data_IF_736202075942
#
_entry.id   IF_736202075942
#
_cell.length_a   1.000
_cell.length_b   1.000
_cell.length_c   1.000
_cell.angle_alpha   90.00
_cell.angle_beta   90.00
_cell.angle_gamma   90.00
#
_symmetry.space_group_name_H-M   'P 1'
#
loop_
_entity.id
_entity.type
_entity.pdbx_description
1 polymer ?
#
# COMPACT_ATOMS: atom_id res chain seq x y z
N UNK A 1 -4.90 -12.78 6.20
CA UNK A 1 -5.39 -11.42 6.12
C UNK A 1 -5.39 -11.15 4.61
N UNK A 2 -6.67 -10.38 4.28
CA UNK A 2 -6.94 -10.14 3.19
C UNK A 2 -6.82 -8.66 2.16
N UNK A 3 -6.86 -8.14 1.39
CA UNK A 3 -6.13 -6.89 0.78
C UNK A 3 -7.21 -5.90 1.51
N UNK A 4 -8.34 -5.73 1.85
CA UNK A 4 -9.50 -5.01 2.58
C UNK A 4 -8.84 -4.93 3.60
N UNK A 5 -8.44 -6.08 4.68
CA UNK A 5 -8.31 -6.31 6.11
C UNK A 5 -6.40 -5.49 6.40
N UNK A 6 -5.79 -5.39 5.07
CA UNK A 6 -4.43 -4.99 4.87
C UNK A 6 -4.64 -3.38 4.85
N UNK A 7 -5.37 -3.03 4.00
CA UNK A 7 -5.63 -1.33 3.80
C UNK A 7 -6.34 -0.98 4.67
N UNK A 8 -7.29 -1.43 5.86
CA UNK A 8 -7.72 -0.69 7.04
C UNK A 8 -6.50 -0.48 8.12
N UNK A 9 -5.50 -1.91 8.27
CA UNK A 9 -4.63 -2.02 8.97
C UNK A 9 -3.53 -1.03 8.73
N UNK A 10 -3.03 -0.63 7.45
CA UNK A 10 -2.31 0.55 6.97
C UNK A 10 -3.54 2.11 7.10
N UNK A 11 -4.04 2.11 6.83
CA UNK A 11 -4.74 3.41 7.54
C UNK A 11 -5.30 3.73 9.07
N UNK A 12 -4.91 2.82 9.70
CA UNK A 12 -4.92 2.52 11.15
C UNK A 12 -3.04 3.31 11.71
N UNK A 13 -2.31 2.40 10.65
CA UNK A 13 -0.93 2.49 11.09
C UNK A 13 -0.49 4.18 10.50
N UNK A 14 -0.50 4.51 9.81
CA UNK A 14 -0.74 5.98 9.35
C UNK A 14 -2.02 6.76 9.48
N UNK A 15 -2.42 6.34 10.79
CA UNK A 15 -3.96 7.35 11.33
C UNK A 15 -3.26 8.97 11.77
N UNK A 16 -4.04 9.86 11.75
CA UNK A 16 -3.90 11.21 11.37
C UNK A 16 -3.03 11.86 10.49
N UNK A 17 -2.41 10.84 9.74
CA UNK A 17 -1.72 11.40 8.60
C UNK A 17 -2.60 11.12 6.97
N UNK A 18 -3.16 12.44 6.75
CA UNK A 18 -4.06 11.78 5.50
C UNK A 18 -3.18 11.80 4.54
N UNK A 19 -2.16 12.52 4.24
CA UNK A 19 -1.17 12.77 3.39
C UNK A 19 -1.13 11.67 2.98
N UNK A 20 -0.29 10.43 3.76
CA UNK A 20 0.11 9.39 3.30
C UNK A 20 -0.78 8.12 3.00
N UNK A 21 -2.31 8.34 4.06
CA UNK A 21 -2.77 8.00 3.43
C UNK A 21 -3.57 7.64 2.14
N UNK A 22 -3.71 8.96 1.38
CA UNK A 22 -3.56 9.12 -0.18
C UNK A 22 -2.36 8.56 -0.92
N UNK A 23 -1.29 9.03 -0.36
CA UNK A 23 -0.12 8.48 -1.48
C UNK A 23 -0.38 6.83 -1.46
N UNK A 24 0.02 6.49 -0.43
CA UNK A 24 -0.28 5.05 -0.57
C UNK A 24 -1.35 4.03 -1.11
N UNK A 25 -2.58 5.20 -1.38
CA UNK A 25 -3.81 4.87 -1.77
C UNK A 25 -4.13 4.84 -2.87
N UNK A 26 -3.20 5.46 -3.51
CA UNK A 26 -2.86 6.23 -5.24
C UNK A 26 -2.02 5.43 -5.71
N UNK A 27 -0.81 5.04 -4.80
CA UNK A 27 -0.43 4.08 -5.57
C UNK A 27 -0.38 2.63 -5.87
N UNK A 28 -0.90 2.01 -4.79
CA UNK A 28 -2.32 0.65 -5.13
C UNK A 28 -2.64 1.05 -6.67
N UNK A 29 -3.98 2.08 -6.33
CA UNK A 29 -5.16 2.27 -7.62
C UNK A 29 -3.95 1.87 -9.06
N UNK A 30 -2.67 2.65 -8.89
CA UNK A 30 -2.01 2.57 -10.05
C UNK A 30 -0.94 1.64 -10.18
N UNK A 31 -0.77 0.97 -9.55
CA UNK A 31 0.06 -0.39 -9.54
C UNK A 31 -1.11 -1.59 -9.81
N UNK A 32 -2.22 -1.22 -9.37
CA UNK A 32 -2.60 -2.49 -9.44
C UNK A 32 -3.43 -2.49 -11.28
N UNK A 33 -3.77 -1.35 -11.32
CA UNK A 33 -4.09 -0.89 -12.98
C UNK A 33 -3.10 -1.40 -13.86
N UNK A 34 -1.91 -1.08 -13.67
CA UNK A 34 -0.77 -1.49 -14.05
C UNK A 34 -0.74 -2.71 -14.92
N UNK A 35 -0.80 -4.02 -13.57
CA UNK A 35 -0.42 -4.71 -13.29
C UNK A 35 -1.32 -5.48 -13.78
N UNK A 36 -2.48 -5.16 -13.96
CA UNK A 36 -4.04 -5.99 -14.88
C UNK A 36 -3.37 -5.98 -16.16
N UNK A 37 -3.25 -4.58 -16.46
CA UNK A 37 -2.79 -4.31 -18.12
C UNK A 37 -1.80 -4.66 -18.45
N UNK A 38 -1.07 -4.98 -17.47
CA UNK A 38 0.50 -6.44 -17.89
C UNK A 38 0.22 -7.78 -18.23
N UNK A 39 -1.11 -8.03 -17.94
CA UNK A 39 -1.17 -9.47 -17.89
C UNK A 39 -0.62 -10.16 -16.38
N UNK A 40 -0.77 -9.47 -15.21
CA UNK A 40 -0.52 -10.10 -13.78
C UNK A 40 -2.04 -10.61 -13.62
N UNK A 41 -1.67 -12.07 -12.67
CA UNK A 41 -2.51 -12.53 -12.27
C UNK A 41 -2.45 -13.45 -10.99
N UNK A 42 -3.72 -13.52 -10.28
CA UNK A 42 -3.08 -14.69 -8.80
C UNK A 42 -2.21 -13.99 -8.06
N UNK A 43 -1.32 -14.81 -7.65
CA UNK A 43 -0.42 -14.56 -6.22
C UNK A 43 1.01 -13.32 -6.86
N UNK A 44 1.01 -13.03 -8.43
CA UNK A 44 1.70 -11.91 -8.70
C UNK A 44 1.18 -10.92 -8.53
N UNK A 45 -0.23 -10.16 -8.87
CA UNK A 45 -0.49 -9.26 -8.89
C UNK A 45 -0.95 -9.02 -7.11
N UNK A 46 -1.38 -9.91 -6.69
CA UNK A 46 -1.98 -10.08 -5.06
C UNK A 46 -0.24 -8.99 -4.51
N UNK A 47 0.94 -10.28 -4.76
CA UNK A 47 2.24 -9.46 -4.72
C UNK A 47 2.55 -7.98 -4.52
N UNK A 48 1.78 -7.48 -5.65
CA UNK A 48 2.35 -5.90 -6.58
C UNK A 48 1.17 -5.26 -5.33
N UNK A 49 0.02 -5.58 -5.21
CA UNK A 49 -0.69 -4.81 -4.26
C UNK A 49 -0.89 -4.59 -3.02
N UNK A 50 -0.25 -5.98 -2.25
CA UNK A 50 0.37 -5.83 -0.63
C UNK A 50 1.86 -5.11 -1.19
N UNK A 51 2.38 -5.12 -1.69
CA UNK A 51 3.80 -3.96 -1.64
C UNK A 51 3.25 -2.56 -2.26
N UNK A 52 2.39 -2.52 -2.90
CA UNK A 52 2.61 -1.04 -3.11
C UNK A 52 1.55 -0.35 -1.74
N UNK A 53 0.72 -1.23 -1.02
CA UNK A 53 0.50 -0.47 0.55
C UNK A 53 1.27 -0.64 1.13
N UNK A 54 2.09 -1.32 1.32
CA UNK A 54 3.46 -1.25 2.41
C UNK A 54 4.86 -0.51 2.00
N UNK A 55 5.02 -0.15 0.63
CA UNK A 55 6.70 0.24 0.13
C UNK A 55 7.23 1.31 0.81
N UNK A 56 6.05 2.14 1.86
CA UNK A 56 6.68 3.05 2.41
C UNK A 56 6.44 3.21 4.18
N UNK A 57 5.90 2.05 4.54
CA UNK A 57 5.76 1.53 5.80
C UNK A 57 7.31 1.52 6.72
N UNK A 58 8.21 1.72 6.81
CA UNK A 58 9.32 2.45 7.16
C UNK A 58 9.14 3.85 7.67
N UNK A 59 9.03 4.54 7.13
CA UNK A 59 9.22 6.32 6.71
C UNK A 59 8.44 7.26 8.52
N UNK A 60 7.07 6.18 9.10
CA UNK A 60 7.29 6.61 10.31
C UNK A 60 8.20 6.47 10.99
N UNK A 61 8.82 5.08 10.89
CA UNK A 61 9.42 4.75 12.43
C UNK A 61 10.75 5.73 12.04
N UNK A 62 11.24 5.90 10.94
CA UNK A 62 12.25 6.42 10.74
C UNK A 62 12.50 8.18 11.11
N UNK A 63 11.32 8.67 10.82
CA UNK A 63 11.24 10.07 11.20
C UNK A 63 10.58 10.31 13.08
N UNK A 64 10.20 9.05 13.55
CA UNK A 64 10.39 9.15 15.10
C UNK A 64 11.82 9.05 15.96
N UNK A 65 12.72 8.78 15.09
CA UNK A 65 14.23 8.20 15.37
C UNK A 65 14.97 9.14 14.84
N UNK A 66 15.17 9.50 13.63
CA UNK A 66 15.87 11.02 13.67
C UNK A 66 15.47 12.09 13.07
#
# INVERSE_FOLDING_TARGET
MNLNQLFCEMIQYYRNDPKRIQHFTKVHSYAKLIGELSGMQGEELLTLEVAAYVHDIGIKVAEEKY
#
